data_IF_436365433414
#
_entry.id   IF_436365433414
#
_cell.length_a   1.000
_cell.length_b   1.000
_cell.length_c   1.000
_cell.angle_alpha   90.00
_cell.angle_beta   90.00
_cell.angle_gamma   90.00
#
_symmetry.space_group_name_H-M   'P 1'
#
loop_
_entity.id
_entity.type
_entity.pdbx_description
1 polymer ?
#
# COMPACT_ATOMS: atom_id res chain seq x y z
N UNK A 1 -16.18 -9.50 30.88
CA UNK A 1 -16.79 -8.99 29.54
C UNK A 1 -16.67 -7.38 29.57
N UNK A 2 -15.71 -6.90 29.33
CA UNK A 2 -16.28 -5.52 28.49
C UNK A 2 -16.68 -5.51 27.37
N UNK A 3 -18.57 -4.86 27.88
CA UNK A 3 -19.44 -5.06 26.66
C UNK A 3 -19.13 -4.48 25.66
N UNK A 4 -19.63 -5.68 24.59
CA UNK A 4 -19.17 -5.41 23.12
C UNK A 4 -18.60 -3.82 22.31
N UNK A 5 -19.57 -2.94 22.84
CA UNK A 5 -19.22 -1.25 22.66
C UNK A 5 -18.01 -0.39 23.10
N UNK A 6 -17.42 -0.67 24.33
CA UNK A 6 -16.41 -0.63 24.45
C UNK A 6 -15.41 -1.12 23.72
N UNK A 7 -14.61 -1.98 23.41
CA UNK A 7 -13.68 -1.95 22.20
C UNK A 7 -13.84 -1.45 20.97
N UNK A 8 -14.90 -0.85 20.33
CA UNK A 8 -15.49 -0.64 19.22
C UNK A 8 -15.14 1.40 19.72
N UNK A 9 -15.55 1.90 21.24
CA UNK A 9 -15.40 3.09 21.25
C UNK A 9 -14.11 3.42 21.84
N UNK A 10 -13.23 2.22 22.02
CA UNK A 10 -11.30 2.06 22.17
C UNK A 10 -11.30 2.30 20.51
N UNK A 11 -11.34 1.22 19.70
CA UNK A 11 -10.59 1.51 18.46
C UNK A 11 -10.89 2.97 17.94
N UNK A 12 -11.90 3.63 17.81
CA UNK A 12 -12.56 4.92 17.32
C UNK A 12 -11.32 5.62 17.55
N UNK A 13 -11.72 5.85 18.78
CA UNK A 13 -10.85 7.13 20.16
C UNK A 13 -9.11 7.02 19.74
N UNK A 14 -8.57 5.75 19.95
CA UNK A 14 -7.24 5.34 19.06
C UNK A 14 -6.62 5.58 17.87
N UNK A 15 -7.47 5.24 16.95
CA UNK A 15 -7.72 5.28 15.70
C UNK A 15 -7.38 6.79 14.96
N UNK A 16 -8.47 7.60 15.65
CA UNK A 16 -8.72 8.51 15.34
C UNK A 16 -7.15 9.23 16.36
N UNK A 17 -6.92 9.35 17.40
CA UNK A 17 -5.57 10.08 17.74
C UNK A 17 -4.65 9.24 17.34
N UNK A 18 -4.26 8.43 16.76
CA UNK A 18 -3.04 7.76 16.67
C UNK A 18 -2.81 8.75 14.86
N UNK A 19 -4.12 8.79 14.48
CA UNK A 19 -4.02 9.61 12.82
C UNK A 19 -4.03 10.99 12.66
N UNK A 20 -4.64 11.58 13.65
CA UNK A 20 -5.20 13.22 13.52
C UNK A 20 -4.28 14.10 14.14
N UNK A 21 -3.72 13.56 15.45
CA UNK A 21 -2.58 14.10 15.83
C UNK A 21 -1.34 14.37 14.65
N UNK A 22 -0.82 13.69 14.18
CA UNK A 22 0.04 13.71 12.87
C UNK A 22 -0.80 14.87 11.85
N UNK A 23 -2.20 14.60 11.34
CA UNK A 23 -2.32 15.61 10.48
C UNK A 23 -2.60 16.78 11.03
N UNK A 24 -3.00 17.07 12.43
CA UNK A 24 -2.93 18.50 12.56
C UNK A 24 -1.39 18.92 12.94
N UNK A 25 -0.66 18.15 13.42
CA UNK A 25 1.00 18.91 13.42
C UNK A 25 1.32 19.35 12.09
N UNK A 26 1.04 18.46 10.71
CA UNK A 26 1.00 19.05 9.76
C UNK A 26 0.75 19.97 9.10
N UNK A 27 -0.71 20.19 8.96
CA UNK A 27 -1.24 21.49 9.03
C UNK A 27 -0.84 22.59 10.18
N UNK A 28 -0.39 22.65 11.43
CA UNK A 28 0.38 23.90 12.02
C UNK A 28 1.99 24.22 11.33
N UNK A 29 2.27 22.95 10.80
CA UNK A 29 3.88 23.17 10.83
C UNK A 29 4.01 23.45 9.29
N UNK A 30 3.33 22.83 8.82
CA UNK A 30 3.43 23.15 7.17
C UNK A 30 3.04 24.17 6.40
N UNK A 31 2.28 24.83 7.11
CA UNK A 31 2.94 26.54 6.71
C UNK A 31 4.23 27.12 6.52
N UNK A 32 4.59 26.96 7.38
CA UNK A 32 6.35 27.15 7.72
C UNK A 32 7.21 26.42 6.80
N UNK A 33 7.05 25.49 6.08
CA UNK A 33 7.99 24.44 5.55
C UNK A 33 7.96 24.91 4.16
N UNK A 34 9.10 25.46 3.74
CA UNK A 34 9.56 25.85 2.41
C UNK A 34 9.51 24.36 1.45
N UNK A 35 8.50 25.02 0.21
CA UNK A 35 8.30 23.33 -0.38
C UNK A 35 9.92 23.00 -1.17
N UNK A 36 10.51 23.88 -1.45
CA UNK A 36 11.46 24.24 -2.18
C UNK A 36 12.97 23.77 -1.28
N UNK A 37 12.85 23.35 -0.35
CA UNK A 37 13.69 22.70 0.53
C UNK A 37 14.23 21.62 0.10
N UNK A 38 15.45 21.76 0.22
CA UNK A 38 16.43 20.06 0.02
C UNK A 38 15.96 19.65 1.29
N UNK A 39 16.08 19.72 2.29
CA UNK A 39 14.99 18.07 3.77
C UNK A 39 13.84 17.73 3.48
N UNK A 40 13.12 18.59 2.52
CA UNK A 40 11.47 18.24 2.05
C UNK A 40 11.59 17.71 1.23
N UNK A 41 12.53 17.56 -0.05
CA UNK A 41 12.31 16.50 -1.35
C UNK A 41 13.27 15.35 -0.66
N UNK A 42 14.20 15.49 0.20
CA UNK A 42 14.34 14.11 0.76
C UNK A 42 13.51 13.11 1.60
N UNK A 43 13.11 14.13 2.51
CA UNK A 43 11.72 13.46 3.36
C UNK A 43 10.66 12.60 2.31
N UNK A 44 10.41 13.56 1.16
CA UNK A 44 9.56 12.78 0.02
C UNK A 44 9.97 11.63 -0.82
N UNK A 45 11.61 11.71 -0.92
CA UNK A 45 11.95 10.27 -1.64
C UNK A 45 12.01 9.58 -0.89
N UNK A 46 12.33 9.57 0.68
CA UNK A 46 11.91 8.70 1.73
C UNK A 46 10.95 8.07 1.99
N UNK A 47 9.72 8.58 1.85
CA UNK A 47 8.40 8.68 2.20
C UNK A 47 7.45 7.64 1.04
N UNK A 48 8.29 7.89 -0.41
CA UNK A 48 7.89 7.15 -1.51
C UNK A 48 8.31 5.49 -1.29
N UNK A 49 9.97 6.05 -1.62
CA UNK A 49 10.91 4.58 -1.23
C UNK A 49 10.42 3.83 -0.35
N UNK A 50 9.53 4.05 1.30
CA UNK A 50 9.50 3.21 2.30
C UNK A 50 8.09 2.13 1.94
N UNK A 51 6.76 3.36 0.71
CA UNK A 51 5.98 2.40 0.36
C UNK A 51 5.79 1.58 -0.69
N UNK A 52 7.52 1.91 -1.62
CA UNK A 52 7.98 0.84 -2.74
C UNK A 52 8.30 -0.40 -1.87
N UNK A 53 9.08 -0.39 -0.88
CA UNK A 53 9.50 -0.98 -0.24
C UNK A 53 9.34 -2.33 0.37
N UNK A 54 7.71 -1.45 0.98
CA UNK A 54 7.04 -2.27 1.77
C UNK A 54 6.06 -3.24 0.86
N UNK A 55 5.75 -2.50 -0.58
CA UNK A 55 4.72 -3.28 -1.85
C UNK A 55 6.07 -4.54 -2.28
N UNK A 56 7.24 -4.02 -2.72
CA UNK A 56 7.98 -4.69 -2.55
C UNK A 56 8.07 -5.96 -1.83
N UNK A 57 8.69 -6.10 -0.68
CA UNK A 57 8.18 -6.88 0.49
C UNK A 57 6.94 -7.68 0.36
N UNK A 58 6.46 -7.45 0.39
CA UNK A 58 4.75 -8.43 0.14
C UNK A 58 4.64 -9.01 -0.91
N UNK A 59 5.60 -8.31 -2.50
CA UNK A 59 5.65 -9.50 -3.95
C UNK A 59 6.78 -10.51 -3.65
N UNK A 60 7.57 -10.40 -2.79
CA UNK A 60 8.71 -11.28 -2.46
C UNK A 60 8.31 -12.01 -1.45
N UNK A 61 8.33 -11.41 -0.15
CA UNK A 61 8.07 -12.55 1.10
C UNK A 61 6.88 -12.84 1.48
N UNK A 62 5.24 -12.71 0.73
CA UNK A 62 4.04 -12.71 1.35
C UNK A 62 3.32 -13.79 2.36
N UNK A 63 2.89 -13.24 3.05
CA UNK A 63 2.51 -13.58 4.18
C UNK A 63 0.43 -14.44 3.82
N UNK A 64 0.45 -15.37 4.54
CA UNK A 64 -1.14 -16.17 4.62
C UNK A 64 -1.19 -16.87 3.14
N UNK A 65 -2.23 -16.85 2.24
CA UNK A 65 -2.74 -17.77 1.35
C UNK A 65 -1.68 -17.98 0.31
N UNK A 66 -1.09 -16.51 0.12
CA UNK A 66 -0.07 -15.95 -1.08
C UNK A 66 1.10 -16.49 -0.74
N UNK A 67 1.64 -17.54 0.11
CA UNK A 67 3.10 -17.88 0.48
C UNK A 67 3.11 -18.78 -0.12
N UNK A 68 2.41 -20.00 -0.48
CA UNK A 68 1.97 -20.91 -1.25
C UNK A 68 2.25 -20.52 -2.88
N UNK A 69 1.90 -19.65 -3.71
CA UNK A 69 2.22 -18.95 -4.89
C UNK A 69 3.60 -18.89 -5.10
N UNK A 70 4.19 -19.61 -6.71
CA UNK A 70 5.51 -19.49 -7.09
C UNK A 70 6.10 -17.57 -7.15
N UNK A 71 7.13 -17.29 -7.10
CA UNK A 71 7.56 -16.10 -6.78
C UNK A 71 7.82 -15.24 -7.93
N UNK A 72 7.54 -16.20 -9.77
CA UNK A 72 7.72 -15.52 -10.83
C UNK A 72 6.33 -15.33 -10.97
N UNK A 73 4.92 -16.13 -10.46
CA UNK A 73 3.85 -15.41 -10.83
C UNK A 73 3.19 -14.21 -10.05
N UNK A 74 4.12 -13.79 -9.30
CA UNK A 74 3.69 -12.36 -8.67
C UNK A 74 4.26 -11.43 -9.22
N UNK A 75 6.16 -11.50 -9.10
CA UNK A 75 6.64 -10.95 -10.24
C UNK A 75 5.64 -10.46 -11.87
N UNK A 76 5.49 -11.55 -12.31
CA UNK A 76 5.02 -11.58 -13.61
C UNK A 76 3.54 -10.48 -13.64
N UNK A 77 3.01 -10.99 -12.41
CA UNK A 77 1.67 -10.42 -12.35
C UNK A 77 1.49 -8.58 -12.23
N UNK A 78 2.66 -8.53 -11.49
CA UNK A 78 3.31 -7.03 -10.83
C UNK A 78 3.60 -6.47 -12.06
N UNK A 79 4.15 -6.71 -13.12
CA UNK A 79 5.10 -6.21 -14.20
C UNK A 79 4.31 -6.17 -15.31
N UNK A 80 3.50 -7.13 -15.65
CA UNK A 80 1.88 -7.21 -16.60
C UNK A 80 1.57 -5.93 -16.26
N UNK A 81 0.81 -6.06 -15.16
CA UNK A 81 -0.03 -5.39 -14.64
C UNK A 81 0.53 -3.74 -14.53
N UNK A 82 1.77 -3.43 -14.58
CA UNK A 82 2.18 -1.77 -14.96
C UNK A 82 2.36 -1.71 -15.91
N UNK A 83 2.56 -2.84 -16.69
CA UNK A 83 2.84 -2.48 -18.39
C UNK A 83 1.45 -2.11 -18.82
N UNK A 84 0.47 -2.79 -18.71
CA UNK A 84 -0.64 -2.46 -19.18
C UNK A 84 -1.18 -1.42 -18.00
N UNK A 85 -1.29 -1.03 -16.98
CA UNK A 85 -1.24 0.40 -16.28
C UNK A 85 -0.85 1.60 -17.21
N UNK A 86 0.28 1.60 -17.71
CA UNK A 86 1.12 2.31 -18.57
C UNK A 86 0.41 2.75 -20.18
N UNK A 87 -0.01 1.36 -21.02
CA UNK A 87 -0.34 1.56 -21.97
C UNK A 87 -1.86 1.89 -21.73
N UNK A 88 -2.74 1.72 -20.99
CA UNK A 88 -3.96 2.41 -20.59
C UNK A 88 -4.36 4.06 -20.22
N UNK A 89 -3.29 4.65 -20.37
CA UNK A 89 -3.25 6.02 -20.10
C UNK A 89 -3.13 5.88 -18.42
N UNK A 90 -2.35 4.76 -17.58
CA UNK A 90 -2.52 5.61 -16.17
C UNK A 90 -3.83 5.47 -15.35
N UNK A 91 -4.59 4.27 -16.03
CA UNK A 91 -5.72 4.08 -15.67
C UNK A 91 -5.53 3.58 -14.14
N UNK A 92 -5.56 3.97 -12.65
CA UNK A 92 -5.40 3.34 -11.49
C UNK A 92 -6.26 2.30 -11.12
N UNK A 93 -7.92 1.94 -12.15
CA UNK A 93 -8.33 0.54 -11.80
C UNK A 93 -7.83 -0.14 -12.44
N UNK A 94 -7.07 0.10 -14.18
CA UNK A 94 -6.44 -1.06 -14.94
C UNK A 94 -5.22 -1.36 -13.77
N UNK A 95 -4.43 -1.22 -13.62
CA UNK A 95 -3.82 -0.84 -12.36
C UNK A 95 -3.73 -1.72 -11.54
N UNK A 96 -5.08 -2.12 -10.84
CA UNK A 96 -5.35 -2.80 -9.76
C UNK A 96 -6.07 -4.26 -10.22
N UNK A 97 -6.77 -4.10 -11.07
CA UNK A 97 -7.33 -5.36 -11.53
C UNK A 97 -7.13 -6.49 -12.73
N UNK A 98 -6.32 -5.78 -13.21
CA UNK A 98 -5.07 -6.72 -14.14
C UNK A 98 -4.27 -7.73 -13.39
N UNK A 99 -3.31 -6.85 -12.11
CA UNK A 99 -2.17 -8.15 -11.66
C UNK A 99 -3.15 -8.67 -10.85
N UNK A 100 -3.99 -8.48 -10.47
CA UNK A 100 -5.21 -9.20 -9.54
C UNK A 100 -6.15 -10.27 -10.00
N UNK A 101 -6.30 -10.07 -11.33
CA UNK A 101 -6.99 -10.94 -12.01
C UNK A 101 -5.84 -12.12 -13.09
N UNK A 102 -4.79 -11.77 -12.99
CA UNK A 102 -3.34 -12.23 -13.09
C UNK A 102 -3.33 -13.74 -12.16
N UNK A 103 -3.24 -12.87 -10.76
CA UNK A 103 -2.55 -13.85 -9.54
C UNK A 103 -4.24 -15.07 -8.50
N UNK A 104 -5.21 -14.34 -9.31
CA UNK A 104 -6.30 -15.31 -9.27
C UNK A 104 -6.32 -16.33 -10.14
N UNK A 105 -5.81 -15.96 -11.70
CA UNK A 105 -6.24 -16.88 -12.64
C UNK A 105 -4.33 -18.37 -12.31
N UNK A 106 -3.47 -17.05 -11.83
CA UNK A 106 -2.48 -18.45 -11.75
C UNK A 106 -2.44 -18.69 -10.31
N UNK A 107 -2.96 -18.81 -9.20
CA UNK A 107 -3.58 -19.36 -8.00
C UNK A 107 -4.49 -20.41 -8.64
N UNK A 108 -5.70 -20.48 -9.41
CA UNK A 108 -6.54 -21.64 -9.67
C UNK A 108 -5.73 -22.41 -10.69
N UNK A 109 -5.04 -22.16 -11.49
CA UNK A 109 -4.61 -22.72 -12.37
C UNK A 109 -3.18 -23.65 -11.50
N UNK A 110 -2.38 -23.68 -10.27
CA UNK A 110 -1.22 -24.04 -9.53
C UNK A 110 -1.95 -24.57 -8.64
N UNK A 111 -2.78 -24.21 -7.93
CA UNK A 111 -3.12 -24.89 -6.91
C UNK A 111 -4.88 -25.15 -6.82
N UNK A 112 -5.34 -26.44 -7.50
CA UNK A 112 -6.39 -26.46 -7.72
C UNK A 112 -7.38 -26.90 -6.29
#
# INVERSE_FOLDING_TARGET
>A
MADGWWTYAVIIIAGFLATDIWRWMGVLIGHRLNEDSEALYWVRAVATALVMAVTAKLIVFPTGTLANSPLWLRLAAAGIGFAVFLGTGKRVAVGVLVPIAILIAGLLFLQP
#
